data_IF_357469768591
#
_entry.id   IF_357469768591
#
_cell.length_a   1.000
_cell.length_b   1.000
_cell.length_c   1.000
_cell.angle_alpha   90.00
_cell.angle_beta   90.00
_cell.angle_gamma   90.00
#
_symmetry.space_group_name_H-M   'P 1'
#
loop_
_entity.id
_entity.type
_entity.pdbx_description
1 polymer ?
#
# COMPACT_ATOMS: atom_id res chain seq x y z
N UNK A 1 -36.82 13.69 -9.54
CA UNK A 1 -37.64 13.57 -9.52
C UNK A 1 -38.47 14.36 -8.16
N UNK A 2 -39.76 14.48 -8.26
CA UNK A 2 -40.49 15.23 -7.23
C UNK A 2 -40.38 14.70 -5.77
N UNK A 3 -40.37 15.58 -5.01
CA UNK A 3 -40.62 14.77 -3.39
C UNK A 3 -42.18 14.09 -3.30
N UNK A 4 -41.98 13.05 -2.94
CA UNK A 4 -43.03 12.55 -2.53
C UNK A 4 -44.01 12.93 -1.41
N UNK A 5 -45.26 12.97 -1.44
CA UNK A 5 -46.10 13.43 0.27
C UNK A 5 -46.10 12.05 0.83
N UNK A 6 -46.73 12.32 2.00
CA UNK A 6 -46.75 11.55 2.87
C UNK A 6 -46.94 9.95 2.68
N UNK A 7 -48.31 10.09 2.34
CA UNK A 7 -48.77 8.79 1.76
C UNK A 7 -48.73 7.77 1.07
N UNK A 8 -47.91 8.87 -0.29
CA UNK A 8 -46.98 8.37 -1.31
C UNK A 8 -45.53 7.40 -1.26
N UNK A 9 -45.08 8.67 0.20
CA UNK A 9 -43.87 7.90 1.03
C UNK A 9 -43.82 6.51 2.05
N UNK A 10 -45.46 6.33 2.30
CA UNK A 10 -45.78 5.75 3.79
C UNK A 10 -45.72 4.26 2.38
N UNK A 11 -46.37 4.15 1.01
CA UNK A 11 -46.29 3.30 0.13
C UNK A 11 -45.39 2.79 -0.45
N UNK A 12 -44.46 3.74 -1.07
CA UNK A 12 -43.25 3.20 -1.96
C UNK A 12 -42.01 3.44 -0.90
N UNK A 13 -41.89 2.86 0.59
CA UNK A 13 -41.16 2.42 1.44
C UNK A 13 -39.21 2.24 0.68
N UNK A 14 -39.58 1.44 -0.05
CA UNK A 14 -38.64 0.69 -0.54
C UNK A 14 -38.00 1.46 -1.98
N UNK A 15 -38.45 2.50 -2.70
CA UNK A 15 -38.48 2.79 -3.68
C UNK A 15 -37.53 3.99 -3.48
N UNK A 16 -36.45 3.41 -3.82
CA UNK A 16 -35.20 4.59 -4.37
C UNK A 16 -34.07 4.43 -5.46
N UNK A 17 -34.52 5.60 -6.59
CA UNK A 17 -33.64 4.89 -7.81
C UNK A 17 -32.39 5.65 -7.57
N UNK A 18 -31.36 6.72 -6.97
CA UNK A 18 -30.41 6.33 -6.28
C UNK A 18 -29.36 5.56 -6.04
N UNK A 19 -30.13 4.79 -4.88
CA UNK A 19 -29.30 4.02 -3.89
C UNK A 19 -30.25 2.50 -4.52
N UNK A 20 -29.90 1.59 -4.72
CA UNK A 20 -29.90 0.71 -4.64
C UNK A 20 -29.11 -0.66 -3.51
N UNK A 21 -30.21 -1.44 -2.93
CA UNK A 21 -29.13 -2.30 -1.91
C UNK A 21 -28.27 -2.92 -2.76
N UNK A 22 -28.11 -3.78 -3.86
CA UNK A 22 -26.86 -4.38 -4.21
C UNK A 22 -25.84 -3.76 -4.60
N UNK A 23 -25.59 -2.50 -4.61
CA UNK A 23 -24.32 -1.24 -4.52
C UNK A 23 -24.04 -1.40 -3.58
N UNK A 24 -24.55 -1.58 -2.23
CA UNK A 24 -24.47 -1.54 -0.50
C UNK A 24 -23.66 -0.05 -0.51
N UNK A 25 -24.11 1.01 -1.04
CA UNK A 25 -23.66 2.39 -1.18
C UNK A 25 -23.01 2.71 -2.01
N UNK A 26 -22.57 3.89 -2.10
CA UNK A 26 -21.86 4.68 -3.19
C UNK A 26 -20.18 4.84 -2.91
N UNK A 27 -19.90 3.66 -2.17
CA UNK A 27 -18.27 2.95 -1.47
C UNK A 27 -17.62 3.21 -3.26
N UNK A 28 -17.78 2.67 -3.90
CA UNK A 28 -17.04 2.75 -5.63
C UNK A 28 -16.93 3.93 -5.89
N UNK A 29 -17.63 4.87 -6.14
CA UNK A 29 -17.82 6.04 -6.59
C UNK A 29 -16.99 7.20 -5.86
N UNK A 30 -17.10 6.92 -4.65
CA UNK A 30 -16.61 8.02 -3.54
C UNK A 30 -15.24 7.30 -4.00
N UNK A 31 -14.36 6.42 -3.62
CA UNK A 31 -13.48 5.90 -4.07
C UNK A 31 -12.44 6.33 -5.27
N UNK A 32 -13.30 5.90 -6.47
CA UNK A 32 -13.06 6.43 -7.65
C UNK A 32 -12.63 7.93 -7.87
N UNK A 33 -13.41 8.68 -7.24
CA UNK A 33 -13.56 10.21 -7.26
C UNK A 33 -12.47 10.75 -6.79
N UNK A 34 -12.15 9.55 -5.49
CA UNK A 34 -11.27 10.30 -4.67
C UNK A 34 -9.61 10.13 -4.70
N UNK A 35 -9.43 9.00 -5.38
CA UNK A 35 -8.38 9.04 -6.35
C UNK A 35 -8.13 9.01 -7.82
N UNK A 36 -9.17 9.38 -8.38
CA UNK A 36 -9.21 10.06 -9.95
C UNK A 36 -8.76 8.72 -10.86
N UNK A 37 -9.51 7.69 -10.26
CA UNK A 37 -9.48 6.17 -11.02
C UNK A 37 -9.63 6.53 -12.83
N UNK A 38 -8.91 5.88 -13.84
CA UNK A 38 -8.91 6.83 -14.90
C UNK A 38 -10.34 5.44 -15.73
N UNK A 39 -9.77 4.15 -15.31
CA UNK A 39 -10.99 3.16 -15.70
C UNK A 39 -12.20 3.28 -14.94
N UNK A 40 -13.21 2.57 -15.47
CA UNK A 40 -14.84 2.65 -14.95
C UNK A 40 -14.23 1.10 -13.90
N UNK A 41 -13.64 0.23 -14.55
CA UNK A 41 -13.64 -1.07 -13.86
C UNK A 41 -12.84 -1.15 -13.11
N UNK A 42 -11.55 -0.20 -12.85
CA UNK A 42 -10.46 -0.27 -11.93
C UNK A 42 -10.64 -0.83 -10.10
N UNK A 43 -11.38 0.36 -9.99
CA UNK A 43 -11.80 -0.05 -8.59
C UNK A 43 -12.51 -1.80 -8.40
N UNK A 44 -12.80 -2.51 -9.19
CA UNK A 44 -13.65 -3.53 -9.15
C UNK A 44 -12.33 -4.46 -8.98
N UNK A 45 -11.63 -4.24 -10.39
CA UNK A 45 -10.22 -5.16 -10.29
C UNK A 45 -9.41 -5.02 -8.86
N UNK A 46 -9.35 -4.05 -8.23
CA UNK A 46 -8.18 -4.12 -7.04
C UNK A 46 -9.09 -4.56 -5.60
N UNK A 47 -10.48 -4.27 -5.70
CA UNK A 47 -11.44 -5.04 -4.89
C UNK A 47 -11.44 -6.37 -5.22
N UNK A 48 -11.15 -6.62 -6.22
CA UNK A 48 -11.21 -8.59 -6.71
C UNK A 48 -9.74 -8.77 -5.69
N UNK A 49 -8.43 -7.94 -6.16
CA UNK A 49 -7.59 -8.93 -5.75
C UNK A 49 -7.28 -8.70 -4.16
N UNK A 50 -7.82 -7.35 -3.47
CA UNK A 50 -8.23 -7.56 -2.00
C UNK A 50 -9.22 -8.73 -1.70
N UNK A 51 -10.39 -8.94 -2.32
CA UNK A 51 -10.59 -10.12 -1.90
C UNK A 51 -10.51 -11.30 -1.86
N UNK A 52 -9.11 -11.50 -3.16
CA UNK A 52 -8.52 -12.72 -3.22
C UNK A 52 -7.79 -13.08 -2.32
N UNK A 53 -6.87 -12.14 -1.64
CA UNK A 53 -6.14 -12.19 -0.59
C UNK A 53 -6.60 -11.85 1.05
N UNK A 54 -7.69 -11.71 0.62
CA UNK A 54 -8.62 -12.08 2.52
C UNK A 54 -9.11 -13.60 2.62
N UNK A 55 -9.81 -14.03 1.49
CA UNK A 55 -9.76 -15.50 0.97
C UNK A 55 -8.53 -16.49 1.42
N UNK A 56 -7.60 -15.88 0.94
CA UNK A 56 -6.33 -16.99 1.53
C UNK A 56 -5.75 -16.77 2.85
N UNK A 57 -6.22 -15.15 3.55
CA UNK A 57 -5.44 -14.76 4.87
C UNK A 57 -6.68 -15.87 5.27
N UNK A 58 -7.96 -15.75 5.27
CA UNK A 58 -9.34 -16.64 6.25
C UNK A 58 -8.88 -17.81 6.51
N UNK A 59 -8.22 -18.60 5.01
CA UNK A 59 -7.50 -19.97 5.04
C UNK A 59 -6.71 -20.42 5.77
N UNK A 60 -5.75 -19.10 5.61
CA UNK A 60 -4.24 -19.65 6.34
C UNK A 60 -4.56 -19.60 7.74
N UNK A 61 -5.75 -18.69 8.40
CA UNK A 61 -6.12 -18.52 9.66
C UNK A 61 -6.91 -19.58 10.22
N UNK A 62 -7.51 -20.07 9.80
CA UNK A 62 -8.21 -21.64 10.09
C UNK A 62 -7.06 -22.64 9.67
N UNK A 63 -5.92 -22.58 10.22
CA UNK A 63 -4.88 -23.67 10.11
C UNK A 63 -4.19 -23.33 11.37
N UNK A 64 -3.63 -25.16 12.09
CA UNK A 64 -3.07 -25.45 13.02
C UNK A 64 -1.93 -23.89 13.34
N UNK A 65 -1.67 -23.29 14.44
CA UNK A 65 -0.70 -22.23 14.46
C UNK A 65 1.07 -22.90 14.74
N UNK A 66 1.29 -23.88 14.96
CA UNK A 66 2.10 -24.85 14.99
C UNK A 66 2.52 -25.30 13.85
N UNK A 67 1.64 -25.27 12.68
CA UNK A 67 1.86 -25.94 11.46
C UNK A 67 2.70 -24.87 10.58
N UNK A 68 4.07 -26.25 10.18
CA UNK A 68 5.50 -25.11 9.73
C UNK A 68 4.86 -24.60 8.26
N UNK A 69 3.70 -25.57 7.79
CA UNK A 69 3.25 -24.47 6.26
C UNK A 69 2.66 -23.14 6.36
N UNK A 70 1.98 -23.11 7.10
CA UNK A 70 0.78 -21.72 8.11
C UNK A 70 2.00 -20.78 7.58
N UNK A 71 3.74 -20.98 8.53
CA UNK A 71 4.44 -19.86 8.61
C UNK A 71 4.59 -19.71 7.63
N UNK A 72 5.09 -20.77 6.31
CA UNK A 72 5.14 -20.60 4.86
C UNK A 72 4.83 -20.05 4.17
N UNK A 73 3.80 -19.84 4.68
CA UNK A 73 2.31 -19.75 3.33
C UNK A 73 2.01 -18.56 3.72
N UNK A 74 2.16 -18.15 5.06
CA UNK A 74 2.07 -16.44 5.78
C UNK A 74 3.39 -16.18 5.23
N UNK A 75 4.27 -16.57 5.71
CA UNK A 75 5.52 -15.37 5.13
C UNK A 75 5.42 -15.27 3.79
N UNK A 76 5.51 -16.24 2.67
CA UNK A 76 5.11 -15.71 1.19
C UNK A 76 3.76 -14.79 0.83
N UNK A 77 2.73 -14.80 1.82
CA UNK A 77 1.77 -13.83 1.56
C UNK A 77 2.17 -12.38 1.81
N UNK A 78 2.79 -12.13 2.59
CA UNK A 78 3.30 -11.75 3.63
C UNK A 78 4.82 -10.72 2.57
N UNK A 79 5.39 -11.22 2.24
CA UNK A 79 6.54 -10.54 1.12
C UNK A 79 5.74 -10.63 -0.07
N UNK A 80 5.05 -10.90 -0.60
CA UNK A 80 4.28 -10.18 -2.25
C UNK A 80 3.33 -9.21 -1.28
N UNK A 81 2.49 -8.38 -0.10
CA UNK A 81 2.25 -7.80 0.35
C UNK A 81 2.95 -6.41 1.02
N UNK A 82 4.21 -6.86 0.85
CA UNK A 82 5.72 -6.48 1.33
C UNK A 82 5.66 -4.65 0.93
N UNK A 83 4.79 -3.70 1.47
CA UNK A 83 5.34 -1.99 1.11
C UNK A 83 6.66 -1.60 1.61
N UNK A 84 7.16 -1.00 0.22
CA UNK A 84 8.47 -0.66 0.75
C UNK A 84 8.92 0.38 2.38
N UNK A 85 7.83 1.36 2.66
CA UNK A 85 7.71 2.17 3.63
C UNK A 85 7.94 0.97 5.01
N UNK A 86 7.48 -0.19 4.85
CA UNK A 86 6.84 -1.48 5.89
C UNK A 86 8.73 -1.44 6.15
N UNK A 87 9.36 -2.43 4.84
CA UNK A 87 10.25 -2.91 4.99
C UNK A 87 11.63 -1.89 5.42
N UNK A 88 11.50 -0.90 5.01
CA UNK A 88 12.59 0.38 5.83
C UNK A 88 12.57 0.40 7.08
N UNK A 89 11.34 0.68 7.66
CA UNK A 89 11.69 0.24 9.12
C UNK A 89 12.07 -0.74 9.96
N UNK A 90 12.20 -1.80 9.50
CA UNK A 90 12.34 -3.08 9.87
C UNK A 90 13.79 -3.14 9.54
N UNK A 91 14.12 -2.85 8.57
CA UNK A 91 15.63 -2.66 8.33
C UNK A 91 16.74 -1.05 9.08
N UNK A 92 15.69 -0.75 9.80
CA UNK A 92 16.14 0.64 10.45
C UNK A 92 16.68 1.60 9.49
N UNK A 93 16.24 1.78 8.56
CA UNK A 93 16.34 2.98 7.42
C UNK A 93 15.24 4.65 8.02
N UNK A 94 14.76 3.90 9.20
CA UNK A 94 13.41 4.92 9.59
C UNK A 94 13.15 4.59 10.88
N UNK A 95 13.25 5.39 11.76
CA UNK A 95 12.58 5.06 13.07
C UNK A 95 10.75 4.86 13.13
N UNK A 96 10.31 5.84 12.29
CA UNK A 96 8.86 5.37 12.23
C UNK A 96 8.41 5.22 10.37
N UNK A 97 6.88 4.85 10.65
CA UNK A 97 6.37 4.63 9.25
C UNK A 97 6.23 6.09 8.44
N UNK A 98 5.81 6.91 9.09
CA UNK A 98 5.74 8.54 8.45
C UNK A 98 6.89 9.01 7.83
N UNK A 99 7.72 8.54 8.38
CA UNK A 99 9.27 8.66 7.75
C UNK A 99 9.81 8.60 6.76
N UNK A 100 9.83 6.72 7.14
CA UNK A 100 9.98 6.23 5.57
C UNK A 100 9.00 6.56 4.29
N UNK A 101 7.65 6.79 4.88
CA UNK A 101 6.89 7.34 3.36
C UNK A 101 7.27 8.48 3.03
N UNK A 102 8.04 9.82 4.15
CA UNK A 102 8.39 10.59 3.41
C UNK A 102 9.85 11.04 2.46
N UNK A 103 10.72 10.22 2.72
CA UNK A 103 11.50 9.59 2.43
C UNK A 103 11.64 8.71 0.68
N UNK A 104 10.82 7.98 0.91
CA UNK A 104 10.21 7.43 -0.64
C UNK A 104 9.87 8.43 -1.55
N UNK A 105 9.37 9.33 -0.74
CA UNK A 105 8.29 10.52 -1.88
C UNK A 105 9.33 11.37 -1.60
N UNK A 106 10.51 11.53 -1.53
CA UNK A 106 11.43 12.85 -1.53
C UNK A 106 12.29 12.08 -2.64
N UNK A 107 12.57 10.54 -3.04
CA UNK A 107 13.17 9.94 -3.92
C UNK A 107 14.23 9.50 -2.87
N UNK A 108 14.56 9.94 -1.75
CA UNK A 108 16.31 9.15 -1.37
C UNK A 108 16.23 7.86 -1.58
N UNK A 109 15.43 7.11 -1.64
CA UNK A 109 15.41 5.12 -1.58
C UNK A 109 15.62 4.82 -3.21
N UNK A 110 16.18 3.82 -3.15
CA UNK A 110 16.31 2.98 -4.15
C UNK A 110 16.28 1.44 -4.13
N UNK A 111 16.04 1.01 -4.86
CA UNK A 111 16.15 -0.69 -5.28
C UNK A 111 16.98 -0.92 -6.04
N UNK A 112 17.76 -1.78 -5.92
CA UNK A 112 18.87 -1.95 -7.01
C UNK A 112 19.04 -0.82 -7.71
N UNK A 113 18.98 -0.55 -8.79
CA UNK A 113 19.63 0.42 -9.71
C UNK A 113 18.68 1.59 -9.88
N UNK A 114 17.21 1.62 -9.17
CA UNK A 114 16.04 2.53 -9.79
C UNK A 114 15.38 3.12 -8.24
N UNK A 115 15.80 4.21 -8.88
CA UNK A 115 15.17 5.01 -7.57
C UNK A 115 13.81 4.99 -7.54
N UNK A 116 13.76 4.79 -6.37
CA UNK A 116 11.22 4.69 -6.31
C UNK A 116 11.04 5.71 -5.61
N UNK A 117 9.84 6.38 -6.15
CA UNK A 117 9.17 7.78 -5.45
C UNK A 117 7.93 7.31 -4.66
N UNK A 118 7.16 5.93 -5.51
CA UNK A 118 5.87 5.80 -4.91
C UNK A 118 5.98 4.75 -3.79
N UNK A 119 5.31 5.62 -2.90
CA UNK A 119 4.97 5.05 -1.26
C UNK A 119 4.40 3.81 -1.54
N UNK A 120 3.60 3.52 -3.30
CA UNK A 120 2.88 2.13 -2.86
C UNK A 120 3.86 0.62 -3.14
N UNK A 121 4.64 1.19 -3.42
CA UNK A 121 5.67 0.36 -4.04
C UNK A 121 6.09 -0.71 -3.28
N UNK A 122 6.00 -2.45 -4.10
CA UNK A 122 5.88 -3.45 -2.94
C UNK A 122 7.13 -3.74 -3.60
N UNK A 123 8.19 -4.68 -2.51
CA UNK A 123 9.56 -4.64 -2.20
C UNK A 123 8.99 -6.53 -2.48
N UNK A 124 10.27 -7.25 -3.21
CA UNK A 124 10.00 -8.82 -3.01
C UNK A 124 11.39 -9.14 -1.77
N UNK A 125 10.98 -9.57 -1.18
CA UNK A 125 12.00 -10.40 -0.11
C UNK A 125 13.49 -10.48 -1.17
N UNK A 126 13.96 -10.83 -2.21
CA UNK A 126 15.08 -10.48 -3.24
C UNK A 126 15.36 -9.85 -2.74
N UNK A 127 14.48 -8.54 -3.62
CA UNK A 127 15.10 -7.38 -3.70
C UNK A 127 15.53 -6.32 -2.33
N UNK A 128 14.99 -6.89 -1.19
CA UNK A 128 15.07 -6.63 0.08
C UNK A 128 16.71 -6.05 0.33
N UNK A 129 17.66 -6.60 -0.05
CA UNK A 129 18.91 -6.72 0.72
C UNK A 129 20.00 -5.75 -0.69
N UNK A 130 18.69 -5.02 -1.87
CA UNK A 130 19.33 -4.46 -2.87
C UNK A 130 18.70 -3.08 -2.14
N UNK A 131 17.82 -2.64 -1.11
CA UNK A 131 17.45 -1.26 -0.74
C UNK A 131 18.40 -0.40 0.18
N UNK A 132 18.68 0.70 -0.34
CA UNK A 132 19.95 1.33 -0.23
C UNK A 132 19.46 3.20 -0.35
N UNK A 133 20.42 4.25 -0.05
CA UNK A 133 20.05 5.34 0.11
C UNK A 133 20.64 5.51 -1.77
N UNK A 134 19.66 6.45 -2.36
CA UNK A 134 20.26 7.45 -3.48
C UNK A 134 21.52 8.04 -3.16
N UNK A 135 22.65 7.41 -4.16
CA UNK A 135 23.76 8.02 -4.15
C UNK A 135 24.24 9.84 -3.76
N UNK A 136 22.98 10.39 -4.40
CA UNK A 136 22.93 11.86 -4.38
C UNK A 136 22.19 12.56 -2.50
N UNK A 137 21.68 11.44 -2.32
CA UNK A 137 20.85 11.84 -0.97
C UNK A 137 21.64 12.43 0.56
N UNK A 138 20.91 13.45 0.61
CA UNK A 138 21.25 14.02 1.68
C UNK A 138 21.33 13.28 3.07
N UNK A 139 20.45 12.14 3.46
CA UNK A 139 20.51 11.63 4.25
C UNK A 139 21.76 9.91 4.11
N UNK A 140 22.50 9.65 2.79
CA UNK A 140 23.42 9.18 2.63
C UNK A 140 24.68 9.84 3.33
N UNK A 141 24.54 11.02 2.91
CA UNK A 141 25.84 11.65 3.07
C UNK A 141 25.87 11.98 4.90
N UNK A 142 24.47 12.36 5.57
CA UNK A 142 24.63 12.52 6.90
C UNK A 142 24.75 11.57 7.86
N UNK A 143 24.64 10.18 7.25
CA UNK A 143 25.03 8.47 7.67
C UNK A 143 26.52 8.43 7.34
N UNK A 144 26.96 8.97 6.52
CA UNK A 144 28.49 8.65 6.19
C UNK A 144 29.40 9.77 7.12
N UNK A 145 29.26 10.76 7.21
CA UNK A 145 29.57 11.63 8.21
C UNK A 145 29.57 11.13 9.25
N UNK A 146 28.29 11.00 9.93
CA UNK A 146 28.27 10.30 11.30
C UNK A 146 29.17 9.17 11.24
N UNK A 147 29.30 8.00 10.67
CA UNK A 147 30.03 6.97 10.29
C UNK A 147 32.01 7.47 10.41
N UNK A 148 32.57 8.64 10.01
CA UNK A 148 33.82 8.83 9.69
C UNK A 148 33.94 8.46 8.34
N UNK A 149 32.78 7.68 7.18
CA UNK A 149 33.82 7.30 5.94
C UNK A 149 32.97 8.19 5.13
N UNK A 150 33.00 9.29 5.26
CA UNK A 150 32.87 10.43 4.21
C UNK A 150 33.94 10.75 3.11
N UNK A 151 33.88 10.24 1.84
CA UNK A 151 34.67 10.69 1.07
C UNK A 151 34.04 11.80 -0.06
N UNK A 152 35.08 12.51 0.36
CA UNK A 152 34.73 14.68 -0.16
C UNK A 152 35.13 14.17 -1.89
N UNK A 153 35.60 12.98 -2.22
CA UNK A 153 35.45 13.11 -3.69
C UNK A 153 33.72 12.65 -4.18
N UNK A 154 33.29 11.87 -3.90
CA UNK A 154 31.83 11.15 -3.84
C UNK A 154 30.42 12.63 -3.76
N UNK A 155 31.06 13.36 -2.81
CA UNK A 155 30.12 14.55 -2.39
C UNK A 155 30.03 15.53 -3.04
N UNK A 156 30.94 15.72 -3.93
CA UNK A 156 31.03 16.82 -5.22
C UNK A 156 30.32 16.61 -6.68
N UNK A 157 29.59 15.31 -6.58
CA UNK A 157 28.68 14.79 -7.56
C UNK A 157 26.97 14.70 -7.45
#
# INVERSE_FOLDING_TARGET
MRKLRFHEQKLLKKTNFLDFKREKGHRDAIVTQRYLLVERDDYKKYNGICLMVQKLVNIIKQMDPRDPYRAEMTDMLLDKLRRLATVMVKLKFAEHLKEAVTYIQQGHVRVGPETVTDPAFLVTRNMEDFITWVDSSKIKRKVQEYNGELDDFDAMA
#
